data_IF_669047542047
#
_entry.id   IF_669047542047
#
_cell.length_a   1.000
_cell.length_b   1.000
_cell.length_c   1.000
_cell.angle_alpha   90.00
_cell.angle_beta   90.00
_cell.angle_gamma   90.00
#
_symmetry.space_group_name_H-M   'P 1'
#
loop_
_entity.id
_entity.type
_entity.pdbx_description
1 polymer ?
#
# COMPACT_ATOMS: atom_id res chain seq x y z
N UNK A 1 -5.91 13.84 -23.56
CA UNK A 1 -4.71 13.13 -23.88
C UNK A 1 -5.46 11.63 -24.13
N UNK A 2 -4.93 10.82 -24.71
CA UNK A 2 -4.90 9.70 -25.26
C UNK A 2 -4.50 8.61 -24.22
N UNK A 3 -5.64 8.18 -23.56
CA UNK A 3 -5.13 6.73 -22.48
C UNK A 3 -4.09 6.28 -22.75
N UNK A 4 -2.96 5.76 -22.23
CA UNK A 4 -2.14 4.61 -23.00
C UNK A 4 -2.64 3.59 -22.90
N UNK A 5 -3.11 2.60 -24.45
CA UNK A 5 -3.92 2.12 -24.19
C UNK A 5 -3.32 0.52 -22.84
N UNK A 6 -4.22 0.51 -22.36
CA UNK A 6 -4.02 -0.79 -21.73
C UNK A 6 -3.15 -2.03 -22.33
N UNK A 7 -2.37 -2.60 -21.49
CA UNK A 7 -1.58 -3.55 -22.22
C UNK A 7 -2.29 -4.55 -22.19
N UNK A 8 -2.53 -5.44 -23.52
CA UNK A 8 -2.67 -6.39 -23.86
C UNK A 8 -2.17 -7.84 -23.62
N UNK A 9 -3.03 -8.32 -23.24
CA UNK A 9 -2.31 -9.53 -22.54
C UNK A 9 -1.58 -10.82 -23.59
N UNK A 10 -1.61 -10.09 -24.59
CA UNK A 10 -0.63 -11.11 -25.56
C UNK A 10 0.87 -9.67 -25.56
N UNK A 11 0.63 -8.26 -25.30
CA UNK A 11 2.17 -7.31 -24.85
C UNK A 11 2.67 -7.61 -23.75
N UNK A 12 1.72 -8.16 -22.66
CA UNK A 12 1.94 -8.69 -20.98
C UNK A 12 2.98 -9.94 -21.16
N UNK A 13 2.21 -11.21 -22.00
CA UNK A 13 3.11 -12.72 -22.38
C UNK A 13 4.27 -12.42 -22.96
N UNK A 14 4.73 -10.85 -24.10
CA UNK A 14 5.60 -10.64 -24.60
C UNK A 14 6.87 -10.08 -23.88
N UNK A 15 6.12 -9.61 -22.64
CA UNK A 15 7.24 -8.84 -21.68
C UNK A 15 7.85 -9.94 -21.00
N UNK A 16 6.89 -10.77 -20.24
CA UNK A 16 6.95 -11.34 -19.27
C UNK A 16 8.15 -12.93 -20.34
N UNK A 17 7.84 -13.40 -21.60
CA UNK A 17 8.94 -13.79 -22.69
C UNK A 17 10.39 -13.14 -22.66
N UNK A 18 10.27 -12.19 -23.01
CA UNK A 18 11.61 -11.00 -22.83
C UNK A 18 12.67 -10.98 -22.14
N UNK A 19 11.92 -10.81 -20.78
CA UNK A 19 12.50 -10.76 -19.27
C UNK A 19 12.88 -11.93 -18.73
N UNK A 20 12.29 -12.93 -18.72
CA UNK A 20 12.47 -14.11 -17.83
C UNK A 20 13.06 -15.51 -18.40
N UNK A 21 12.48 -15.21 -20.11
CA UNK A 21 12.53 -16.29 -20.65
C UNK A 21 14.11 -16.18 -22.04
N UNK A 22 14.58 -15.11 -21.72
CA UNK A 22 15.60 -14.59 -22.21
C UNK A 22 16.57 -13.93 -21.94
N UNK A 23 17.98 -14.46 -22.19
CA UNK A 23 18.96 -14.29 -21.49
C UNK A 23 19.16 -12.73 -21.77
N UNK A 24 19.34 -11.37 -21.04
CA UNK A 24 20.17 -10.07 -21.45
C UNK A 24 21.24 -10.05 -21.86
N UNK A 25 21.96 -9.68 -23.26
CA UNK A 25 22.67 -9.70 -23.76
C UNK A 25 24.03 -8.90 -22.95
N UNK A 26 23.20 -8.08 -22.30
CA UNK A 26 24.69 -7.36 -21.12
C UNK A 26 25.15 -8.39 -19.95
N UNK A 27 24.52 -9.32 -19.76
CA UNK A 27 24.30 -10.26 -18.26
C UNK A 27 23.86 -9.52 -17.46
N UNK A 28 22.63 -9.11 -17.42
CA UNK A 28 22.03 -8.43 -16.22
C UNK A 28 20.78 -9.60 -16.34
N UNK A 29 20.28 -9.77 -14.88
CA UNK A 29 18.92 -10.46 -14.12
C UNK A 29 17.52 -9.79 -15.15
N UNK A 30 16.96 -10.22 -15.45
CA UNK A 30 15.39 -9.77 -15.46
C UNK A 30 14.29 -9.90 -14.72
N UNK A 31 13.44 -8.88 -14.46
CA UNK A 31 12.44 -8.99 -13.10
C UNK A 31 11.42 -8.82 -13.86
N UNK A 32 9.69 -9.17 -13.81
CA UNK A 32 8.69 -9.43 -13.87
C UNK A 32 8.37 -8.92 -12.64
N UNK A 33 7.14 -7.14 -11.92
CA UNK A 33 7.19 -7.55 -10.57
C UNK A 33 5.41 -7.31 -11.25
N UNK A 34 4.52 -7.86 -10.46
CA UNK A 34 2.98 -7.46 -10.73
C UNK A 34 2.63 -6.81 -8.66
N UNK A 35 1.78 -5.70 -8.89
CA UNK A 35 1.70 -5.29 -7.53
C UNK A 35 0.03 -4.57 -7.68
N UNK A 36 -0.36 -4.59 -6.21
CA UNK A 36 -1.69 -4.28 -6.13
C UNK A 36 -1.58 -3.12 -4.71
N UNK A 37 -1.57 -1.83 -4.90
CA UNK A 37 -0.89 -0.71 -3.67
C UNK A 37 0.79 -1.33 -3.23
N UNK A 38 0.68 -1.55 -2.34
CA UNK A 38 2.43 -1.90 -1.43
C UNK A 38 2.33 -3.48 -1.07
N UNK A 39 1.25 -4.47 -1.75
CA UNK A 39 1.23 -5.64 -2.22
C UNK A 39 2.31 -6.12 -3.58
N UNK A 40 3.12 -7.03 -3.29
CA UNK A 40 3.83 -7.66 -4.59
C UNK A 40 4.25 -8.99 -4.39
N UNK A 41 4.45 -9.61 -6.07
CA UNK A 41 5.19 -10.98 -6.41
C UNK A 41 5.05 -10.48 -7.17
N UNK A 42 7.10 -10.83 -7.19
CA UNK A 42 8.15 -10.39 -8.15
C UNK A 42 8.51 -11.56 -8.54
N UNK A 43 8.80 -12.20 -10.02
CA UNK A 43 9.58 -13.14 -10.50
C UNK A 43 11.09 -12.37 -11.23
N UNK A 44 12.04 -13.44 -10.97
CA UNK A 44 13.79 -12.80 -11.44
C UNK A 44 14.05 -14.27 -12.22
N UNK A 45 14.71 -13.68 -13.18
CA UNK A 45 15.66 -14.96 -13.91
C UNK A 45 16.97 -14.48 -13.66
N UNK A 46 17.74 -15.12 -13.35
CA UNK A 46 19.64 -14.99 -13.75
C UNK A 46 20.33 -15.51 -15.29
N UNK A 47 20.93 -14.72 -15.32
CA UNK A 47 21.58 -15.26 -16.64
C UNK A 47 22.08 -16.44 -16.71
N UNK A 48 21.74 -17.46 -17.86
CA UNK A 48 22.43 -19.05 -17.93
C UNK A 48 21.82 -19.83 -17.05
N UNK A 49 21.14 -19.53 -16.19
CA UNK A 49 20.35 -20.41 -15.59
C UNK A 49 18.87 -20.52 -15.83
N UNK A 50 18.65 -22.23 -15.60
CA UNK A 50 17.20 -22.52 -15.93
C UNK A 50 16.02 -22.30 -14.97
N UNK A 51 16.35 -21.76 -14.15
CA UNK A 51 15.43 -21.59 -12.68
C UNK A 51 14.88 -20.08 -12.82
N UNK A 52 13.51 -19.67 -12.60
CA UNK A 52 13.09 -18.98 -12.34
C UNK A 52 12.25 -18.99 -10.49
N UNK A 53 13.10 -17.63 -10.02
CA UNK A 53 13.13 -17.60 -8.47
C UNK A 53 11.65 -16.47 -8.77
N UNK A 54 10.25 -16.49 -8.24
CA UNK A 54 9.26 -15.67 -7.71
C UNK A 54 9.36 -15.52 -6.17
N UNK A 55 9.01 -14.35 -5.60
CA UNK A 55 9.18 -13.79 -4.01
C UNK A 55 8.16 -12.66 -4.46
N UNK A 56 7.29 -13.25 -3.19
CA UNK A 56 6.02 -12.29 -2.53
C UNK A 56 6.27 -11.78 -0.92
N UNK A 57 5.96 -10.43 -1.28
CA UNK A 57 6.29 -9.44 -0.22
C UNK A 57 5.82 -10.35 0.99
N UNK A 58 6.46 -10.10 2.28
CA UNK A 58 6.70 -10.59 3.62
C UNK A 58 6.92 -9.54 4.44
N UNK A 59 6.09 -9.95 6.06
CA UNK A 59 6.37 -9.17 7.27
C UNK A 59 7.38 -8.20 7.89
N UNK A 60 8.43 -8.83 7.45
CA UNK A 60 9.98 -8.07 7.37
C UNK A 60 10.62 -7.05 6.66
N UNK A 61 10.38 -7.14 5.09
CA UNK A 61 10.48 -5.97 4.81
C UNK A 61 9.27 -5.28 4.80
N UNK A 62 7.91 -5.96 5.20
CA UNK A 62 6.57 -4.29 5.02
C UNK A 62 5.76 -4.84 6.31
N UNK A 63 6.06 -4.30 7.26
CA UNK A 63 5.56 -4.81 9.09
C UNK A 63 4.09 -4.27 8.41
N UNK A 64 3.52 -3.23 7.88
CA UNK A 64 2.27 -3.35 7.87
C UNK A 64 1.46 -4.92 6.92
N UNK A 65 2.51 -5.50 6.15
CA UNK A 65 1.61 -6.67 5.44
C UNK A 65 1.27 -7.54 6.73
N UNK A 66 1.53 -7.81 8.34
CA UNK A 66 1.07 -8.16 9.19
C UNK A 66 -0.72 -8.26 9.42
N UNK A 67 -2.02 -7.08 8.81
CA UNK A 67 -2.52 -6.81 8.74
C UNK A 67 -3.45 -8.09 7.46
N UNK A 68 -2.61 -8.01 6.18
CA UNK A 68 -2.85 -8.33 5.19
C UNK A 68 -2.62 -10.16 5.14
N UNK A 69 -0.99 -10.76 5.48
CA UNK A 69 -1.03 -11.36 5.84
C UNK A 69 -1.61 -12.77 6.62
N UNK A 70 -2.69 -13.03 7.22
CA UNK A 70 -3.25 -13.93 8.17
C UNK A 70 -2.69 -15.47 7.74
N UNK A 71 -2.96 -15.94 9.27
CA UNK A 71 -2.43 -17.64 8.88
C UNK A 71 -2.92 -18.07 7.75
N UNK A 72 -4.33 -18.12 7.28
CA UNK A 72 -5.15 -18.71 5.97
C UNK A 72 -4.55 -18.22 4.94
N UNK A 73 -4.16 -17.31 4.98
CA UNK A 73 -3.52 -16.52 3.82
C UNK A 73 -1.88 -17.00 3.29
N UNK A 74 -1.30 -17.16 4.57
CA UNK A 74 0.11 -17.58 4.99
C UNK A 74 0.41 -19.16 4.37
N UNK A 75 -1.00 -20.06 4.36
CA UNK A 75 -0.87 -21.09 4.35
C UNK A 75 -1.45 -21.40 3.08
N UNK A 76 -2.22 -20.69 2.10
CA UNK A 76 -2.69 -20.21 0.88
C UNK A 76 -1.49 -20.19 -0.03
N UNK A 77 -0.62 -19.31 0.36
CA UNK A 77 1.11 -18.87 -0.55
C UNK A 77 1.75 -20.04 -0.08
N UNK A 78 1.65 -20.60 1.19
CA UNK A 78 2.53 -22.18 1.38
C UNK A 78 1.39 -24.17 0.23
N UNK A 79 0.82 -23.75 0.09
CA UNK A 79 -0.36 -24.78 -1.18
C UNK A 79 0.04 -24.05 -2.33
N UNK A 80 0.10 -22.59 -3.11
CA UNK A 80 0.87 -22.43 -3.83
C UNK A 80 3.04 -22.72 -4.19
N UNK A 81 3.23 -23.44 -3.32
CA UNK A 81 4.66 -23.75 -3.51
C UNK A 81 5.91 -22.95 -3.05
N UNK A 82 5.11 -21.57 -2.53
CA UNK A 82 6.03 -20.55 -1.59
C UNK A 82 6.25 -21.16 0.00
N UNK A 83 7.93 -21.09 0.00
CA UNK A 83 7.94 -21.52 1.36
C UNK A 83 8.74 -19.77 1.74
N UNK A 84 8.60 -19.77 3.16
CA UNK A 84 9.08 -18.55 4.14
C UNK A 84 10.74 -18.47 3.97
N UNK A 85 11.25 -17.22 3.20
CA UNK A 85 12.63 -16.68 3.74
C UNK A 85 13.09 -16.43 4.88
N UNK A 86 13.70 -16.82 5.68
CA UNK A 86 14.38 -16.56 6.95
C UNK A 86 15.15 -15.36 6.54
N UNK A 87 15.54 -15.06 5.05
CA UNK A 87 16.76 -13.82 5.09
C UNK A 87 16.34 -12.65 4.67
N UNK A 88 15.19 -12.59 4.02
CA UNK A 88 14.56 -11.82 3.23
C UNK A 88 13.51 -11.43 3.56
N UNK A 89 12.96 -12.68 4.26
CA UNK A 89 11.15 -12.44 5.18
C UNK A 89 10.48 -12.32 3.93
N UNK A 90 10.83 -12.40 3.01
CA UNK A 90 9.83 -12.76 1.65
C UNK A 90 9.10 -14.29 1.72
N UNK A 91 8.22 -14.68 1.26
CA UNK A 91 7.93 -15.55 0.24
C UNK A 91 8.77 -16.48 -0.92
N UNK A 92 9.55 -17.04 -0.98
CA UNK A 92 9.91 -17.96 -2.31
C UNK A 92 9.08 -19.17 -2.84
N UNK A 93 9.07 -19.27 -4.34
CA UNK A 93 9.14 -20.48 -4.88
C UNK A 93 9.84 -19.98 -5.85
N UNK A 94 10.57 -21.23 -6.42
CA UNK A 94 11.43 -21.61 -7.34
C UNK A 94 10.94 -22.50 -8.24
N UNK A 95 11.01 -22.08 -9.53
CA UNK A 95 10.91 -23.63 -10.43
C UNK A 95 11.01 -23.78 -11.67
N UNK A 96 11.56 -24.89 -11.83
CA UNK A 96 12.52 -25.82 -12.55
C UNK A 96 12.06 -26.76 -12.99
N UNK A 97 11.75 -27.37 -14.41
CA UNK A 97 11.70 -25.88 -15.07
C UNK A 97 10.37 -24.91 -14.58
N UNK A 98 10.50 -23.80 -15.51
CA UNK A 98 9.54 -22.86 -15.44
C UNK A 98 8.19 -23.00 -16.18
N UNK A 99 7.31 -22.90 -15.79
CA UNK A 99 5.95 -22.84 -16.62
C UNK A 99 6.11 -21.94 -17.77
N UNK A 100 4.80 -21.82 -18.55
CA UNK A 100 5.12 -21.00 -19.80
C UNK A 100 4.71 -19.53 -19.25
N UNK A 101 5.60 -18.58 -19.99
CA UNK A 101 5.10 -17.57 -19.64
C UNK A 101 3.82 -16.92 -19.38
N UNK A 102 2.53 -17.31 -19.96
CA UNK A 102 1.55 -16.83 -19.64
C UNK A 102 0.78 -17.88 -18.50
N UNK A 103 1.30 -18.79 -18.40
CA UNK A 103 0.98 -19.37 -17.01
C UNK A 103 1.58 -18.79 -15.46
N UNK A 104 2.99 -18.29 -15.62
CA UNK A 104 3.74 -17.74 -14.88
C UNK A 104 2.85 -16.17 -14.27
N UNK A 105 2.56 -15.71 -15.56
CA UNK A 105 1.60 -14.21 -15.22
C UNK A 105 0.46 -14.29 -14.55
N UNK A 106 -0.42 -15.50 -14.96
CA UNK A 106 -1.38 -15.99 -14.14
C UNK A 106 -1.25 -16.32 -12.39
N UNK A 107 -0.39 -17.01 -12.78
CA UNK A 107 0.28 -17.57 -11.27
C UNK A 107 0.77 -16.24 -10.55
N UNK A 108 1.46 -15.45 -10.85
CA UNK A 108 1.70 -13.79 -10.21
C UNK A 108 0.26 -13.39 -9.62
N UNK A 109 -0.07 -13.01 -10.74
CA UNK A 109 -2.03 -12.18 -10.09
C UNK A 109 -2.67 -13.47 -9.27
N UNK A 110 -2.54 -14.55 -9.12
CA UNK A 110 -3.36 -15.53 -8.29
C UNK A 110 -2.59 -15.63 -7.10
N UNK A 111 -1.28 -15.32 -6.94
CA UNK A 111 -0.62 -15.62 -5.80
C UNK A 111 -0.89 -13.65 -4.88
N UNK A 112 -0.52 -13.07 -5.70
CA UNK A 112 -1.50 -11.75 -5.13
C UNK A 112 -2.82 -11.70 -4.61
N UNK A 113 -3.68 -12.51 -5.32
CA UNK A 113 -4.95 -12.24 -4.20
C UNK A 113 -5.21 -13.67 -3.33
N UNK A 114 -4.71 -14.77 -3.67
CA UNK A 114 -4.79 -15.59 -2.70
C UNK A 114 -3.74 -15.20 -1.06
N UNK A 115 -3.00 -14.61 -1.73
CA UNK A 115 -2.11 -14.38 -0.37
C UNK A 115 -1.96 -12.99 0.38
N UNK A 116 -2.74 -11.74 -0.50
CA UNK A 116 -3.17 -10.28 -0.03
C UNK A 116 -4.38 -9.89 -0.10
N UNK A 117 -5.24 -11.31 -0.61
CA UNK A 117 -6.78 -11.14 -1.53
C UNK A 117 -6.89 -9.26 -2.40
N UNK A 118 -7.83 -9.32 -3.23
CA UNK A 118 -8.11 -8.56 -4.32
C UNK A 118 -8.95 -7.11 -3.32
N UNK A 119 -8.28 -6.39 -3.95
CA UNK A 119 -9.28 -4.90 -3.20
C UNK A 119 -10.26 -4.24 -4.44
N UNK A 120 -10.13 -5.37 -5.65
CA UNK A 120 -10.55 -4.82 -6.36
C UNK A 120 -10.31 -3.52 -7.08
N UNK A 121 -8.96 -3.20 -7.07
CA UNK A 121 -8.22 -2.27 -7.94
C UNK A 121 -7.36 -2.85 -8.58
N UNK A 122 -6.88 -2.18 -9.64
CA UNK A 122 -6.09 -2.74 -11.30
C UNK A 122 -4.53 -3.04 -10.63
N UNK A 123 -4.14 -4.43 -11.25
CA UNK A 123 -2.65 -4.78 -10.91
C UNK A 123 -1.83 -4.23 -11.91
N UNK A 124 -0.88 -3.38 -11.33
CA UNK A 124 0.30 -2.86 -11.91
C UNK A 124 1.04 -3.80 -12.41
N UNK A 125 1.77 -3.43 -13.59
CA UNK A 125 2.70 -4.20 -13.86
C UNK A 125 4.33 -3.88 -13.91
N UNK A 126 5.30 -3.97 -13.25
CA UNK A 126 6.49 -3.27 -13.12
C UNK A 126 7.75 -4.64 -14.07
N UNK A 127 8.29 -3.73 -14.88
CA UNK A 127 9.67 -4.76 -15.67
C UNK A 127 10.74 -4.40 -15.89
N UNK A 128 11.83 -5.21 -15.95
CA UNK A 128 13.20 -4.44 -16.06
C UNK A 128 14.29 -5.36 -15.51
N UNK A 129 15.40 -4.36 -16.22
CA UNK A 129 16.84 -5.39 -15.59
C UNK A 129 17.42 -4.99 -14.41
N UNK A 130 18.31 -5.71 -13.50
CA UNK A 130 18.80 -5.63 -12.42
C UNK A 130 20.37 -6.19 -12.40
N UNK A 131 21.34 -5.57 -11.72
CA UNK A 131 22.52 -6.33 -11.61
C UNK A 131 22.54 -7.50 -11.21
N UNK A 132 22.82 -8.69 -12.27
CA UNK A 132 23.51 -10.01 -11.65
C UNK A 132 23.91 -10.46 -10.67
N UNK A 133 23.40 -10.93 -9.91
CA UNK A 133 23.59 -11.03 -8.27
C UNK A 133 23.23 -12.09 -7.63
N UNK A 134 23.59 -12.64 -7.05
CA UNK A 134 22.65 -13.82 -5.65
C UNK A 134 21.87 -13.33 -4.89
N UNK A 135 22.38 -12.22 -4.66
CA UNK A 135 21.53 -11.42 -3.76
C UNK A 135 21.74 -10.26 -4.02
N UNK A 136 20.43 -10.02 -4.64
CA UNK A 136 20.45 -8.47 -5.44
C UNK A 136 19.69 -7.30 -4.54
N UNK A 137 20.34 -5.91 -4.56
CA UNK A 137 20.36 -4.79 -4.26
C UNK A 137 18.81 -4.86 -3.77
N UNK A 138 18.01 -4.57 -2.90
CA UNK A 138 16.65 -4.56 -2.31
C UNK A 138 15.94 -2.95 -1.26
N UNK A 139 15.00 -3.08 -1.79
CA UNK A 139 14.08 -2.16 -1.46
C UNK A 139 14.42 -2.11 0.32
N UNK A 140 14.86 -1.18 1.25
CA UNK A 140 15.13 -1.67 2.91
C UNK A 140 13.99 -1.90 3.68
N UNK A 141 13.74 -2.05 4.24
CA UNK A 141 12.94 -2.88 5.60
C UNK A 141 11.89 -1.44 6.26
N UNK A 142 10.81 -1.42 6.13
CA UNK A 142 10.07 -0.38 6.27
C UNK A 142 9.98 1.03 5.22
N UNK A 143 10.04 0.41 4.15
CA UNK A 143 9.40 1.35 2.72
C UNK A 143 8.25 0.45 2.35
N UNK A 144 7.47 1.18 1.59
CA UNK A 144 6.02 0.72 0.91
C UNK A 144 6.64 -0.81 0.40
N UNK A 145 8.06 -0.88 -0.64
CA UNK A 145 8.11 -2.34 -1.33
C UNK A 145 9.23 -2.74 -0.59
N UNK A 146 9.21 -2.56 0.74
CA UNK A 146 10.44 -3.28 1.43
C UNK A 146 10.79 -5.07 1.08
N UNK A 147 11.91 -4.97 1.03
CA UNK A 147 12.47 -6.43 0.11
C UNK A 147 12.23 -6.49 -1.14
N UNK A 148 11.45 -5.68 -1.89
CA UNK A 148 11.49 -5.95 -3.65
C UNK A 148 13.18 -5.98 -4.20
N UNK A 149 12.91 -6.55 -5.38
CA UNK A 149 14.24 -6.25 -5.82
C UNK A 149 14.38 -5.03 -6.39
N UNK A 150 15.68 -4.11 -6.26
CA UNK A 150 15.15 -3.00 -7.30
C UNK A 150 16.11 -2.68 -8.65
N UNK A 151 15.17 -2.45 -9.67
CA UNK A 151 15.83 -2.51 -11.05
C UNK A 151 16.85 -1.09 -11.28
N UNK A 152 17.38 -1.54 -12.47
CA UNK A 152 18.50 -0.58 -12.43
C UNK A 152 17.96 1.13 -13.35
N UNK A 153 18.41 1.94 -12.55
CA UNK A 153 17.79 3.28 -12.84
C UNK A 153 16.49 3.93 -12.26
N UNK A 154 16.35 2.64 -11.69
CA UNK A 154 15.25 3.35 -10.24
C UNK A 154 16.09 3.73 -9.07
N UNK A 155 15.43 5.18 -8.52
CA UNK A 155 16.03 6.19 -7.31
C UNK A 155 15.46 5.29 -5.81
N UNK A 156 15.75 4.60 -5.65
CA UNK A 156 15.23 4.59 -3.98
C UNK A 156 16.33 5.01 -2.74
N UNK A 157 15.11 5.76 -2.03
CA UNK A 157 15.99 5.97 -1.11
C UNK A 157 16.29 4.67 0.00
N UNK A 158 17.26 4.61 0.36
CA UNK A 158 17.93 3.58 1.25
C UNK A 158 17.96 2.17 0.86
N UNK A 159 18.70 1.67 0.48
CA UNK A 159 18.76 0.21 -0.32
C UNK A 159 19.28 -0.93 0.54
N UNK A 160 18.95 -2.22 0.94
CA UNK A 160 19.64 -2.76 1.66
C UNK A 160 20.61 -3.73 0.37
N UNK A 161 21.87 -3.99 0.92
CA UNK A 161 22.89 -4.76 0.10
C UNK A 161 22.79 -6.09 0.84
N UNK A 162 23.44 -7.04 0.22
CA UNK A 162 23.76 -8.56 0.71
C UNK A 162 22.23 -9.41 1.09
N UNK A 163 22.84 -10.31 1.48
CA UNK A 163 21.75 -11.23 1.13
C UNK A 163 20.50 -11.51 2.13
N UNK A 164 20.87 -10.71 3.24
CA UNK A 164 19.53 -10.34 4.00
C UNK A 164 19.32 -8.95 4.67
N UNK A 165 17.69 -8.98 4.83
CA UNK A 165 16.98 -7.56 5.08
C UNK A 165 17.25 -7.70 6.68
N UNK A 166 17.77 -6.51 7.00
CA UNK A 166 17.07 -6.32 8.40
C UNK A 166 15.89 -5.92 8.57
N UNK A 167 15.19 -6.62 9.85
CA UNK A 167 13.77 -6.03 9.91
C UNK A 167 14.02 -4.99 10.59
N UNK A 168 12.91 -3.56 10.43
CA UNK A 168 13.00 -2.24 10.94
C UNK A 168 12.65 -3.15 12.53
N UNK A 169 13.78 -2.35 13.48
CA UNK A 169 13.24 -2.14 14.69
C UNK A 169 12.93 -0.84 15.17
N UNK A 170 11.46 -1.43 15.34
CA UNK A 170 10.59 0.10 15.64
C UNK A 170 11.16 0.26 17.29
N UNK A 171 11.68 1.86 17.11
CA UNK A 171 12.11 2.87 18.20
C UNK A 171 11.15 3.26 18.78
N UNK A 172 10.53 2.92 19.81
CA UNK A 172 9.26 3.67 20.57
C UNK A 172 9.84 4.27 21.94
N UNK A 173 10.38 5.20 21.94
CA UNK A 173 11.71 6.01 22.50
C UNK A 173 9.95 6.93 23.38
N UNK A 174 9.38 7.01 22.82
CA UNK A 174 8.55 8.04 23.23
C UNK A 174 7.06 8.21 23.38
N UNK A 175 6.02 7.81 24.36
CA UNK A 175 4.89 7.58 24.68
C UNK A 175 4.22 9.00 24.00
N UNK A 176 3.13 8.29 23.30
CA UNK A 176 1.93 9.07 23.11
C UNK A 176 0.82 10.08 24.02
N UNK A 177 1.29 11.50 23.82
CA UNK A 177 0.57 12.50 24.89
C UNK A 177 -0.88 11.96 25.58
N UNK A 178 -0.69 11.88 26.99
CA UNK A 178 -2.12 11.56 27.66
C UNK A 178 -3.33 12.10 26.80
N UNK A 179 -4.40 11.23 26.83
CA UNK A 179 -5.67 11.69 26.39
C UNK A 179 -6.44 12.64 26.61
N UNK A 180 -6.59 14.01 25.65
CA UNK A 180 -7.09 15.35 26.86
C UNK A 180 -8.56 14.90 27.02
N UNK A 181 -9.06 15.14 28.34
CA UNK A 181 -10.15 15.17 29.29
C UNK A 181 -11.26 15.30 28.21
N UNK A 182 -12.72 14.37 28.21
CA UNK A 182 -13.93 15.46 27.56
C UNK A 182 -14.31 16.85 27.74
N UNK A 183 -14.22 17.64 27.07
CA UNK A 183 -14.46 18.66 27.63
C UNK A 183 -16.06 19.23 28.01
N UNK A 184 -16.68 19.97 28.48
CA UNK A 184 -18.14 20.35 28.67
C UNK A 184 -18.88 20.59 27.82
N UNK A 185 -18.61 21.14 26.70
CA UNK A 185 -19.37 21.30 25.02
C UNK A 185 -18.86 20.36 24.11
N UNK A 186 -18.91 18.92 24.58
CA UNK A 186 -18.65 17.83 23.93
C UNK A 186 -19.55 18.48 22.18
N UNK A 187 -20.80 18.31 22.86
CA UNK A 187 -21.20 18.03 21.43
C UNK A 187 -21.43 19.27 20.34
N UNK A 188 -20.95 20.75 20.89
CA UNK A 188 -20.46 21.79 20.35
C UNK A 188 -19.40 21.99 19.51
N UNK A 189 -18.25 21.12 20.05
CA UNK A 189 -17.13 20.54 19.62
C UNK A 189 -17.11 19.71 18.32
N UNK A 190 -17.53 18.78 18.85
CA UNK A 190 -17.86 17.73 17.35
C UNK A 190 -18.76 18.57 16.53
N UNK A 191 -19.59 19.22 16.46
CA UNK A 191 -20.53 20.28 15.70
C UNK A 191 -19.63 20.95 15.13
N UNK A 192 -18.45 21.73 15.53
CA UNK A 192 -17.83 22.86 14.48
C UNK A 192 -16.51 22.00 13.78
N UNK A 193 -16.09 20.81 14.31
CA UNK A 193 -15.33 19.94 13.53
C UNK A 193 -15.62 19.32 12.41
N UNK A 194 -17.44 18.72 12.67
CA UNK A 194 -17.69 18.25 11.55
C UNK A 194 -18.17 19.58 10.68
N UNK A 195 -18.24 20.49 10.91
CA UNK A 195 -18.59 21.56 9.59
C UNK A 195 -17.35 22.36 9.00
N UNK A 196 -15.76 22.21 9.71
CA UNK A 196 -14.65 22.04 9.09
C UNK A 196 -14.31 20.90 7.82
N UNK A 197 -14.75 19.92 8.40
CA UNK A 197 -14.41 18.86 7.61
C UNK A 197 -15.22 18.76 6.52
N UNK A 198 -16.74 19.10 6.95
CA UNK A 198 -17.39 19.38 5.52
C UNK A 198 -17.20 19.97 4.81
N UNK A 199 -17.00 21.39 4.49
CA UNK A 199 -16.41 22.31 4.14
C UNK A 199 -14.84 22.10 3.38
N UNK A 200 -14.20 20.95 4.03
CA UNK A 200 -12.98 20.66 3.17
C UNK A 200 -13.16 19.15 2.41
N UNK A 201 -14.21 18.37 3.11
CA UNK A 201 -14.67 17.54 1.74
C UNK A 201 -15.18 18.37 0.28
N UNK A 202 -15.85 19.12 0.93
CA UNK A 202 -16.49 20.14 -0.49
C UNK A 202 -15.12 20.66 -1.41
N UNK A 203 -14.40 20.82 -0.74
CA UNK A 203 -12.97 21.57 -1.63
C UNK A 203 -12.64 20.72 -2.04
N UNK A 204 -12.47 19.70 -1.64
CA UNK A 204 -11.85 18.58 -2.15
C UNK A 204 -11.89 18.04 -3.26
N UNK A 205 -13.64 17.54 -3.67
CA UNK A 205 -14.79 17.15 -4.43
C UNK A 205 -14.84 18.30 -5.61
N UNK A 206 -14.66 19.52 -5.27
CA UNK A 206 -14.49 20.46 -6.52
C UNK A 206 -12.96 20.71 -7.30
N UNK A 207 -12.21 19.49 -6.93
CA UNK A 207 -10.82 19.63 -7.69
C UNK A 207 -11.21 19.40 -8.87
N UNK A 208 -10.04 20.07 -10.18
CA UNK A 208 -10.73 19.55 -11.44
C UNK A 208 -9.25 19.70 -12.09
N UNK A 209 -9.13 19.01 -12.77
CA UNK A 209 -7.81 19.39 -14.40
C UNK A 209 -6.70 18.44 -13.67
N UNK A 210 -5.52 18.44 -13.57
CA UNK A 210 -4.73 17.57 -13.69
C UNK A 210 -3.81 18.11 -12.35
N UNK A 211 -5.10 19.16 -11.05
CA UNK A 211 -3.92 19.23 -10.11
C UNK A 211 -5.02 18.91 -8.94
N UNK A 212 -4.59 17.53 -8.42
CA UNK A 212 -5.06 17.10 -7.04
C UNK A 212 -5.53 17.96 -5.66
N UNK A 213 -6.94 18.25 -5.53
CA UNK A 213 -7.13 18.81 -4.18
C UNK A 213 -6.96 17.98 -3.28
N UNK A 214 -6.07 17.92 -2.48
CA UNK A 214 -5.87 17.30 -0.69
C UNK A 214 -6.31 17.97 0.35
N UNK A 215 -6.87 17.58 1.35
CA UNK A 215 -7.25 17.93 2.51
C UNK A 215 -6.35 17.19 4.00
N UNK A 216 -5.93 17.49 4.51
CA UNK A 216 -5.86 16.52 5.81
C UNK A 216 -6.61 17.27 6.78
N UNK A 217 -6.90 16.30 7.50
CA UNK A 217 -7.44 16.50 9.18
C UNK A 217 -6.74 15.89 10.30
N UNK A 218 -6.20 16.92 11.21
CA UNK A 218 -4.84 16.33 11.91
C UNK A 218 -5.74 16.88 13.32
N UNK A 219 -5.83 15.70 14.52
CA UNK A 219 -5.72 15.86 15.67
C UNK A 219 -4.26 15.18 16.78
N UNK A 220 -3.56 16.50 16.33
CA UNK A 220 -2.10 15.76 16.90
C UNK A 220 -1.35 15.08 15.82
N UNK A 221 -0.53 13.96 16.24
CA UNK A 221 -0.23 12.73 15.32
C UNK A 221 -1.66 11.91 14.73
N UNK A 222 -2.96 12.04 15.34
CA UNK A 222 -3.79 11.37 14.56
C UNK A 222 -4.35 12.34 13.39
N UNK A 223 -4.30 11.59 12.13
CA UNK A 223 -5.20 12.46 10.88
C UNK A 223 -5.82 11.56 10.06
N UNK A 224 -6.87 11.85 9.70
CA UNK A 224 -7.43 11.37 7.80
C UNK A 224 -6.84 12.28 7.08
N UNK A 225 -6.66 11.92 6.10
CA UNK A 225 -6.04 12.69 4.49
C UNK A 225 -6.84 12.30 3.42
N UNK A 226 -6.97 13.10 2.65
CA UNK A 226 -8.49 12.81 1.64
C UNK A 226 -7.91 13.77 0.75
N UNK A 227 -8.07 13.26 -0.88
CA UNK A 227 -7.53 13.57 -1.87
C UNK A 227 -8.34 13.34 -2.91
N UNK A 228 -8.68 14.31 -4.14
CA UNK A 228 -9.50 13.78 -4.81
C UNK A 228 -8.99 12.97 -6.06
N UNK A 229 -9.29 11.39 -6.32
CA UNK A 229 -8.54 10.59 -7.05
C UNK A 229 -9.13 11.04 -8.66
N UNK A 230 -9.22 9.86 -9.27
CA UNK A 230 -9.44 9.89 -10.73
C UNK A 230 -11.49 10.12 -10.72
N UNK A 231 -11.68 11.09 -11.81
CA UNK A 231 -13.02 11.49 -11.41
C UNK A 231 -13.91 9.68 -11.93
N UNK A 232 -14.60 9.39 -10.80
CA UNK A 232 -15.63 10.02 -10.23
C UNK A 232 -15.24 9.71 -8.62
N UNK A 233 -14.25 10.04 -8.20
CA UNK A 233 -13.90 9.60 -7.16
C UNK A 233 -12.81 10.36 -6.13
N UNK A 234 -13.33 10.10 -4.79
CA UNK A 234 -12.36 11.02 -3.57
C UNK A 234 -11.59 9.62 -2.73
N UNK A 235 -10.10 9.35 -2.97
CA UNK A 235 -9.45 8.72 -1.77
C UNK A 235 -9.34 9.04 -0.50
N UNK A 236 -9.72 8.50 0.32
CA UNK A 236 -9.43 8.94 1.97
C UNK A 236 -8.93 7.78 3.00
N UNK A 237 -7.54 8.25 3.46
CA UNK A 237 -6.95 7.26 4.30
C UNK A 237 -6.32 7.64 5.80
N UNK A 238 -6.97 7.43 6.61
CA UNK A 238 -7.20 7.15 8.47
C UNK A 238 -5.66 6.65 8.46
N UNK A 239 -4.84 7.28 9.26
CA UNK A 239 -3.23 6.96 9.83
C UNK A 239 -3.46 5.60 10.63
N UNK A 240 -2.18 4.85 10.33
CA UNK A 240 -1.86 3.44 10.87
C UNK A 240 -1.07 3.81 11.94
N UNK A 241 -1.34 2.88 13.30
CA UNK A 241 -0.05 2.02 13.55
C UNK A 241 0.77 1.42 13.32
N UNK A 242 1.08 1.37 12.07
CA UNK A 242 2.16 0.36 11.28
C UNK A 242 2.97 1.44 11.01
N UNK A 243 2.74 2.80 10.21
CA UNK A 243 3.33 3.91 9.81
C UNK A 243 3.98 4.85 11.17
N UNK A 244 3.11 4.71 12.29
CA UNK A 244 3.50 5.67 13.55
C UNK A 244 3.26 4.33 14.28
N UNK A 245 4.25 3.61 14.93
CA UNK A 245 3.92 2.62 16.18
C UNK A 245 3.31 3.26 17.62
N UNK A 246 3.69 4.85 17.81
CA UNK A 246 3.50 5.54 18.77
C UNK A 246 1.90 5.35 19.10
N UNK A 247 0.95 5.42 17.88
CA UNK A 247 -0.75 5.31 17.98
C UNK A 247 -0.46 3.89 18.21
N UNK A 248 -0.35 2.90 18.89
CA UNK A 248 -0.73 1.27 19.31
C UNK A 248 -1.56 0.89 19.98
N UNK A 249 -1.70 2.29 20.95
CA UNK A 249 -2.86 2.41 22.29
C UNK A 249 -3.80 2.74 21.77
N UNK A 250 -3.85 3.96 20.78
CA UNK A 250 -5.16 4.12 20.26
C UNK A 250 -5.47 3.16 19.57
N UNK A 251 -4.94 3.36 18.02
CA UNK A 251 -5.06 2.47 17.15
C UNK A 251 -5.22 1.41 17.45
N UNK A 252 -5.59 0.08 17.73
CA UNK A 252 -6.12 -1.00 18.32
C UNK A 252 -6.44 -1.90 17.49
N UNK A 253 -6.27 -3.15 17.79
CA UNK A 253 -7.57 -4.24 16.41
C UNK A 253 -8.98 -3.71 17.17
N UNK A 254 -9.35 -3.57 17.76
CA UNK A 254 -10.81 -3.14 17.82
C UNK A 254 -11.24 -1.78 17.11
N UNK A 255 -10.43 -1.02 17.06
CA UNK A 255 -10.49 0.17 16.29
C UNK A 255 -10.44 -0.09 15.00
N UNK A 256 -9.84 -0.69 14.42
CA UNK A 256 -9.22 -1.60 13.01
C UNK A 256 -10.58 -2.16 12.72
N UNK A 257 -11.59 -3.08 13.35
CA UNK A 257 -12.29 -3.32 12.88
C UNK A 257 -13.28 -2.61 13.07
N UNK A 258 -13.37 -1.24 13.64
CA UNK A 258 -14.77 -0.18 13.52
C UNK A 258 -14.36 0.43 12.21
N UNK A 259 -13.18 0.63 12.10
CA UNK A 259 -12.84 1.37 10.96
C UNK A 259 -13.42 0.79 9.70
N UNK A 260 -13.18 -0.80 9.32
CA UNK A 260 -13.19 -1.44 8.67
C UNK A 260 -14.75 -1.83 8.18
N UNK A 261 -15.77 -1.67 9.38
CA UNK A 261 -17.21 -1.41 9.19
C UNK A 261 -17.92 -0.31 8.36
N UNK A 262 -16.99 0.70 8.83
CA UNK A 262 -17.38 2.15 7.74
C UNK A 262 -16.50 2.37 6.30
N UNK A 263 -16.45 0.94 5.65
CA UNK A 263 -15.57 0.93 4.11
C UNK A 263 -14.02 0.73 4.77
N UNK A 264 -13.37 1.13 5.27
CA UNK A 264 -12.20 1.34 5.31
C UNK A 264 -11.22 -0.06 5.09
N UNK A 265 -10.45 -0.21 3.84
CA UNK A 265 -9.46 -1.28 4.17
C UNK A 265 -8.24 -1.33 5.16
N UNK A 266 -8.41 -2.04 5.60
CA UNK A 266 -6.69 -2.11 6.51
C UNK A 266 -5.51 -1.86 6.01
N UNK A 267 -4.62 -1.94 6.36
CA UNK A 267 -3.12 -1.59 5.80
C UNK A 267 -2.45 -2.56 5.23
N UNK A 268 -1.90 -1.93 4.01
CA UNK A 268 -1.68 -3.28 3.29
C UNK A 268 -1.85 -2.83 1.66
N UNK A 269 -3.16 -2.26 1.18
CA UNK A 269 -2.91 -1.32 -0.41
C UNK A 269 -2.61 -0.04 0.11
N UNK A 270 -2.30 0.45 1.06
CA UNK A 270 -1.84 1.82 1.45
C UNK A 270 -1.28 1.23 3.19
N UNK A 271 -0.30 2.07 3.52
CA UNK A 271 0.15 2.07 4.84
C UNK A 271 -0.61 2.43 5.68
N UNK A 272 -1.69 3.35 5.32
CA UNK A 272 -3.16 3.65 6.01
C UNK A 272 -4.36 2.68 5.70
N UNK A 273 -5.51 2.66 6.85
CA UNK A 273 -6.80 2.24 6.26
C UNK A 273 -6.85 3.63 5.65
N UNK A 274 -7.71 2.50 4.44
CA UNK A 274 -7.74 3.23 2.97
C UNK A 274 -9.27 3.12 2.35
N UNK A 275 -9.97 3.92 1.91
CA UNK A 275 -10.98 3.77 1.63
C UNK A 275 -11.43 4.85 0.05
N UNK A 276 -12.28 4.16 -0.59
CA UNK A 276 -12.40 5.28 -2.11
C UNK A 276 -13.93 5.59 -2.29
N UNK A 277 -14.56 6.45 -2.14
CA UNK A 277 -15.65 7.39 -2.01
C UNK A 277 -15.78 7.88 -3.32
N UNK A 278 -16.84 6.87 -3.83
CA UNK A 278 -17.31 7.72 -5.12
C UNK A 278 -18.52 8.79 -5.10
N UNK A 279 -18.14 10.08 -5.74
CA UNK A 279 -18.63 11.50 -6.10
C UNK A 279 -19.72 11.59 -7.17
N UNK A 280 -20.32 10.60 -7.34
CA UNK A 280 -21.39 10.55 -8.06
C UNK A 280 -22.71 11.42 -7.56
N UNK A 281 -23.19 12.39 -8.27
CA UNK A 281 -24.21 13.38 -8.23
C UNK A 281 -25.28 13.32 -7.27
N UNK A 282 -25.35 14.26 -6.24
CA UNK A 282 -26.15 14.34 -4.84
C UNK A 282 -25.68 14.94 -3.73
N UNK A 283 -25.94 14.49 -2.57
CA UNK A 283 -25.19 14.92 -1.00
C UNK A 283 -24.17 14.09 -0.85
N UNK A 284 -23.53 13.64 -1.46
CA UNK A 284 -22.08 12.79 -1.97
C UNK A 284 -21.22 12.86 -0.86
N UNK A 285 -20.92 14.80 -1.08
CA UNK A 285 -19.78 15.02 -0.11
C UNK A 285 -20.17 14.95 1.43
N UNK A 286 -21.80 15.25 1.56
CA UNK A 286 -22.39 15.20 3.11
C UNK A 286 -22.16 13.34 3.70
N UNK A 287 -22.48 12.49 3.08
CA UNK A 287 -21.81 11.30 3.66
C UNK A 287 -20.72 11.07 3.69
N UNK A 288 -19.52 11.48 2.62
CA UNK A 288 -18.46 11.58 3.24
C UNK A 288 -17.97 11.72 4.42
N UNK A 289 -18.21 13.08 4.34
CA UNK A 289 -17.86 14.13 6.17
C UNK A 289 -18.51 13.04 7.28
N UNK A 290 -19.27 12.64 7.05
CA UNK A 290 -20.15 12.10 8.43
C UNK A 290 -19.51 10.83 8.13
N UNK A 291 -18.63 10.27 7.46
CA UNK A 291 -18.17 8.97 7.15
C UNK A 291 -16.97 9.62 8.27
N UNK A 292 -16.38 10.17 7.70
CA UNK A 292 -14.62 10.90 8.15
C UNK A 292 -15.31 11.06 9.44
N UNK A 293 -15.99 11.79 10.05
CA UNK A 293 -16.54 11.75 11.53
C UNK A 293 -16.61 11.34 12.44
N UNK A 294 -17.42 10.64 11.97
CA UNK A 294 -17.43 9.19 12.34
C UNK A 294 -15.82 8.14 12.82
N UNK A 295 -14.98 7.54 11.39
CA UNK A 295 -13.81 7.24 11.55
C UNK A 295 -12.85 8.25 12.38
N UNK A 296 -12.92 9.53 12.98
CA UNK A 296 -12.18 9.86 13.43
C UNK A 296 -12.57 10.12 15.26
N UNK A 297 -13.93 9.86 15.52
CA UNK A 297 -14.77 9.59 16.63
C UNK A 297 -14.44 8.02 17.18
N UNK A 298 -14.49 7.22 16.41
CA UNK A 298 -14.37 5.93 16.52
C UNK A 298 -12.64 5.09 16.32
N UNK A 299 -11.75 5.66 15.75
CA UNK A 299 -10.56 6.17 15.54
C UNK A 299 -9.41 6.51 16.67
N UNK A 300 -10.02 7.59 16.72
CA UNK A 300 -8.98 8.44 17.78
C UNK A 300 -9.73 8.48 19.47
N UNK A 301 -10.61 8.15 19.79
CA UNK A 301 -11.42 7.97 20.87
C UNK A 301 -11.46 9.40 20.96
N UNK A 302 -11.19 9.83 22.64
CA UNK A 302 -10.78 11.04 23.26
C UNK A 302 -9.94 11.92 22.07
N UNK A 303 -8.98 11.60 21.58
CA UNK A 303 -8.14 12.40 21.19
C UNK A 303 -8.93 13.26 20.22
N UNK A 304 -9.84 12.80 19.49
CA UNK A 304 -11.01 14.22 18.56
C UNK A 304 -10.64 15.45 19.66
N UNK A 305 -11.17 15.38 20.93
CA UNK A 305 -11.31 16.42 21.53
C UNK A 305 -10.20 17.52 21.78
N UNK A 306 -8.75 17.52 20.92
CA UNK A 306 -7.72 17.92 20.31
C UNK A 306 -8.30 19.11 19.46
N UNK A 307 -7.56 19.86 19.16
CA UNK A 307 -8.18 21.60 18.06
C UNK A 307 -7.95 20.46 16.34
N UNK A 308 -8.93 20.47 16.06
CA UNK A 308 -8.92 20.07 14.55
C UNK A 308 -7.81 21.08 13.82
N UNK A 309 -6.86 20.61 13.29
CA UNK A 309 -6.20 21.42 12.02
C UNK A 309 -6.45 20.73 10.62
N UNK A 310 -6.75 21.72 9.63
CA UNK A 310 -7.34 21.67 8.14
C UNK A 310 -6.47 22.37 7.47
N UNK A 311 -5.57 21.44 6.97
CA UNK A 311 -4.14 21.94 5.88
C UNK A 311 -4.97 21.42 4.51
N UNK A 312 -4.85 22.16 3.50
CA UNK A 312 -5.15 22.26 2.30
C UNK A 312 -4.37 22.49 1.04
N UNK A 313 -3.38 21.38 0.68
CA UNK A 313 -2.84 21.52 -0.78
C UNK A 313 -3.13 21.09 -1.79
N UNK A 314 -2.87 21.25 -3.20
CA UNK A 314 -2.88 21.35 -4.26
C UNK A 314 -1.92 20.70 -5.27
N UNK A 315 -1.68 19.64 -5.75
CA UNK A 315 -0.17 18.50 -6.12
C UNK A 315 -0.83 18.72 -7.53
N UNK A 316 0.11 18.86 -8.66
CA UNK A 316 0.24 18.13 -9.85
C UNK A 316 0.49 17.34 -9.74
N UNK A 317 0.00 16.22 -10.61
CA UNK A 317 0.46 14.58 -10.85
C UNK A 317 2.15 14.37 -11.15
N UNK A 318 2.11 13.77 -10.47
CA UNK A 318 3.59 13.24 -11.00
C UNK A 318 3.45 12.65 -12.20
N UNK A 319 4.68 13.42 -13.02
CA UNK A 319 4.84 12.68 -14.19
C UNK A 319 5.78 11.64 -14.35
#
# INVERSE_FOLDING_TARGET
MARAEEPTLESITKIVQAQLFVDDPEGRGGLVEVHEGYKFVQCRHLPHQTVITCEAAGTRGQPWMRHVLTKERRAALKEMGFAADRRTGNFIRRWDPPPEPKLLMAFMVHALDVGYGSTGQENELRYGWFPAADCPARVASGHPYGGAVVLSGLKVKNVAEGCRLEGREVEDDDPLPPSPPTPDDAPGLMSQQYKSIAEAVDWVALGTGPEHHIAIFSWGELYIQCLKAEEPSMQCEVVSADINPRLKPVLTPAVGRKLKKLGFLEPGYSLNYAQVFPLKAGDATKAIADTLAQAAQQGFGDYVFLPLEVERHTSKPAR
#
